data_IF_488978034023
#
_entry.id   IF_488978034023
#
_cell.length_a   1.000
_cell.length_b   1.000
_cell.length_c   1.000
_cell.angle_alpha   90.00
_cell.angle_beta   90.00
_cell.angle_gamma   90.00
#
_symmetry.space_group_name_H-M   'P 1'
#
loop_
_entity.id
_entity.type
_entity.pdbx_description
1 polymer ?
#
# COMPACT_ATOMS: atom_id res chain seq x y z
N UNK A 1 -7.30 28.92 25.32
CA UNK A 1 -7.19 28.58 24.14
C UNK A 1 -5.54 28.99 23.83
N UNK A 2 -5.53 27.95 23.41
CA UNK A 2 -3.56 27.62 22.72
C UNK A 2 -3.91 27.67 21.45
N UNK A 3 -3.69 28.28 20.98
CA UNK A 3 -3.78 28.89 18.89
C UNK A 3 -3.02 27.42 18.36
N UNK A 4 -3.80 27.74 16.81
CA UNK A 4 -3.58 26.20 16.40
C UNK A 4 -2.10 26.01 16.03
N UNK A 5 -1.68 24.39 16.28
CA UNK A 5 -0.48 24.05 16.06
C UNK A 5 0.30 24.56 14.86
N UNK A 6 1.35 25.25 14.76
CA UNK A 6 2.34 25.78 13.68
C UNK A 6 2.29 24.32 12.50
N UNK A 7 2.06 23.09 13.13
CA UNK A 7 1.93 22.01 12.33
C UNK A 7 0.69 21.98 11.13
N UNK A 8 -0.46 22.20 11.82
CA UNK A 8 -1.95 22.72 11.09
C UNK A 8 -1.31 23.59 10.39
N UNK A 9 -0.58 24.59 10.72
CA UNK A 9 -0.96 25.77 9.67
C UNK A 9 -0.08 25.69 8.72
N UNK A 10 0.98 24.77 8.55
CA UNK A 10 1.67 23.93 7.27
C UNK A 10 0.95 22.95 6.28
N UNK A 11 0.01 22.22 6.84
CA UNK A 11 -1.45 21.99 6.27
C UNK A 11 -2.65 22.05 5.65
N UNK A 12 -2.85 23.49 6.01
CA UNK A 12 -4.04 24.06 5.47
C UNK A 12 -4.21 24.02 4.66
N UNK A 13 -5.59 24.12 3.94
CA UNK A 13 -5.99 23.68 2.34
C UNK A 13 -5.74 22.83 1.48
N UNK A 14 -4.68 21.97 2.30
CA UNK A 14 -3.95 20.21 1.66
C UNK A 14 -4.79 18.76 2.12
N UNK A 15 -4.86 17.66 1.05
CA UNK A 15 -4.90 16.79 1.61
C UNK A 15 -3.70 16.08 2.79
N UNK A 16 -4.06 15.24 3.56
CA UNK A 16 -3.20 15.11 4.60
C UNK A 16 -3.04 13.34 4.96
N UNK A 17 -1.68 12.98 4.49
CA UNK A 17 -1.35 11.42 5.00
C UNK A 17 -0.85 11.52 5.76
N UNK A 18 -1.33 10.95 6.92
CA UNK A 18 -0.43 10.31 8.19
C UNK A 18 -0.37 8.64 7.63
N UNK A 19 0.77 8.52 8.11
CA UNK A 19 1.48 7.18 8.21
C UNK A 19 2.47 6.84 9.52
N UNK A 20 2.61 5.66 9.90
CA UNK A 20 3.54 5.94 11.55
C UNK A 20 4.48 6.27 11.41
N UNK A 21 5.29 7.33 11.99
CA UNK A 21 6.57 7.67 12.21
C UNK A 21 7.32 7.18 11.22
N UNK A 22 8.64 7.48 10.91
CA UNK A 22 9.91 7.20 10.14
C UNK A 22 9.29 5.92 9.19
N UNK A 23 8.13 6.18 8.52
CA UNK A 23 7.92 5.27 7.39
C UNK A 23 8.39 6.01 6.62
N UNK A 24 9.39 5.12 5.48
CA UNK A 24 10.00 5.30 4.27
C UNK A 24 9.17 5.48 2.86
N UNK A 25 8.39 6.69 2.52
CA UNK A 25 7.35 6.97 2.29
C UNK A 25 8.20 6.86 0.27
N UNK A 26 9.70 7.24 0.25
CA UNK A 26 9.91 6.54 -1.13
C UNK A 26 9.91 6.04 -1.91
N UNK A 27 10.17 4.51 -1.65
CA UNK A 27 9.18 3.21 -2.22
C UNK A 27 8.05 3.02 -2.08
N UNK A 28 7.37 3.40 -1.62
CA UNK A 28 5.85 3.55 -1.61
C UNK A 28 4.73 4.65 -2.61
N UNK A 29 6.01 5.50 -2.80
CA UNK A 29 5.83 6.45 -3.86
C UNK A 29 5.95 6.00 -5.53
N UNK A 30 6.82 5.50 -5.65
CA UNK A 30 7.80 4.86 -6.71
C UNK A 30 7.07 3.78 -7.15
N UNK A 31 6.04 2.79 -5.98
CA UNK A 31 5.34 1.77 -6.53
C UNK A 31 3.69 2.17 -7.48
N UNK A 32 3.82 3.54 -7.39
CA UNK A 32 2.59 3.96 -8.25
C UNK A 32 3.03 4.77 -9.43
N UNK A 33 4.42 6.18 -9.13
CA UNK A 33 5.04 7.14 -10.03
C UNK A 33 6.36 6.41 -9.74
N UNK A 34 6.81 5.53 -11.12
CA UNK A 34 8.38 5.54 -11.11
C UNK A 34 9.47 6.50 -11.02
N UNK A 35 8.80 7.72 -11.43
CA UNK A 35 9.65 8.76 -11.38
C UNK A 35 9.88 9.80 -10.38
N UNK A 36 8.99 8.84 -8.94
CA UNK A 36 9.22 9.68 -7.78
C UNK A 36 10.78 9.95 -7.30
N UNK A 37 10.91 11.14 -6.34
CA UNK A 37 12.27 11.11 -6.02
C UNK A 37 12.14 12.32 -5.08
N UNK A 38 13.01 12.48 -3.94
CA UNK A 38 12.89 14.12 -2.81
C UNK A 38 13.66 15.11 -3.85
N UNK A 39 12.69 15.62 -4.17
CA UNK A 39 13.37 17.29 -4.37
C UNK A 39 13.83 17.75 -3.52
N UNK A 40 13.06 17.94 -2.25
CA UNK A 40 13.99 18.27 -1.19
C UNK A 40 13.87 17.01 -0.01
N UNK A 41 15.40 16.65 0.19
CA UNK A 41 15.37 15.71 1.73
C UNK A 41 14.55 16.23 2.77
N UNK A 42 13.74 15.38 3.71
CA UNK A 42 13.81 15.93 4.74
C UNK A 42 14.96 15.34 6.09
N UNK A 43 15.36 16.66 6.26
CA UNK A 43 16.12 16.53 7.75
C UNK A 43 15.19 16.49 9.29
N UNK A 44 15.60 15.68 10.15
CA UNK A 44 15.71 15.79 11.11
C UNK A 44 16.41 16.50 12.23
N UNK A 45 16.38 17.00 13.74
CA UNK A 45 16.39 17.80 14.17
C UNK A 45 18.02 17.48 14.53
N UNK A 46 18.53 15.99 14.17
CA UNK A 46 19.88 15.83 14.94
C UNK A 46 20.80 16.28 13.51
N UNK A 47 19.93 15.64 12.09
CA UNK A 47 20.87 15.70 10.94
C UNK A 47 20.89 17.66 10.68
N UNK A 48 19.80 17.86 11.18
CA UNK A 48 19.48 19.72 10.96
C UNK A 48 21.36 20.31 12.23
N UNK A 49 21.06 19.78 13.11
CA UNK A 49 22.74 19.81 13.89
C UNK A 49 23.90 19.50 13.80
N UNK A 50 23.86 18.59 12.89
CA UNK A 50 24.94 18.03 12.69
C UNK A 50 25.59 19.00 11.22
N UNK A 51 24.60 19.07 9.99
CA UNK A 51 24.65 19.83 9.18
C UNK A 51 25.21 21.17 9.70
N UNK A 52 25.52 21.67 10.52
CA UNK A 52 25.90 23.37 10.77
C UNK A 52 27.50 22.94 10.94
N UNK A 53 27.78 24.25 9.51
CA UNK A 53 28.72 24.90 9.73
C UNK A 53 29.58 25.56 10.79
N UNK A 54 30.48 25.08 11.30
CA UNK A 54 30.69 25.11 12.81
C UNK A 54 31.63 27.02 12.35
N UNK A 55 30.58 27.57 13.07
CA UNK A 55 30.65 29.19 13.38
C UNK A 55 31.78 29.46 13.93
N UNK A 56 32.91 30.70 13.74
CA UNK A 56 33.84 30.68 14.43
C UNK A 56 33.49 31.58 15.50
N UNK A 57 34.42 31.69 16.15
CA UNK A 57 34.76 32.37 17.65
C UNK A 57 33.69 33.91 18.09
N UNK A 58 33.22 33.87 16.80
CA UNK A 58 33.04 35.59 17.13
C UNK A 58 31.16 35.66 16.94
N UNK A 59 30.45 34.29 16.87
CA UNK A 59 29.16 34.18 17.11
C UNK A 59 28.58 33.19 18.55
N UNK A 60 29.91 33.41 19.67
CA UNK A 60 29.23 32.72 20.75
C UNK A 60 27.94 33.57 21.63
N UNK A 61 26.70 33.05 21.39
CA UNK A 61 25.69 33.51 22.24
C UNK A 61 24.39 33.20 21.59
N UNK A 62 23.91 33.16 20.26
CA UNK A 62 22.91 32.92 19.31
C UNK A 62 22.78 31.05 19.12
N UNK A 63 21.93 30.57 20.24
CA UNK A 63 22.11 29.30 20.20
C UNK A 63 20.58 28.96 19.42
N UNK A 64 20.44 29.24 17.94
CA UNK A 64 19.37 28.83 17.18
C UNK A 64 19.10 27.53 17.38
N UNK A 65 17.90 26.77 17.92
CA UNK A 65 17.45 25.45 18.00
C UNK A 65 17.80 25.24 16.60
N UNK A 66 18.05 23.76 16.58
CA UNK A 66 18.33 22.99 15.35
C UNK A 66 16.64 22.90 14.42
N UNK A 67 16.80 23.58 13.85
CA UNK A 67 14.91 23.19 12.98
C UNK A 67 14.64 21.88 11.97
N UNK A 68 13.62 21.35 12.53
CA UNK A 68 13.20 20.21 11.33
C UNK A 68 13.07 20.94 10.28
N UNK A 69 13.32 20.17 9.24
CA UNK A 69 12.76 21.17 7.60
C UNK A 69 12.39 19.41 7.03
N UNK A 70 11.02 20.49 6.44
CA UNK A 70 9.98 19.62 5.64
C UNK A 70 10.67 18.93 4.39
N UNK A 71 10.08 18.27 4.01
CA UNK A 71 11.08 17.94 2.71
C UNK A 71 9.87 17.45 1.36
N UNK A 72 9.84 17.62 0.43
CA UNK A 72 9.09 18.02 -0.63
C UNK A 72 9.70 16.47 -1.59
N UNK A 73 8.85 15.80 -1.48
CA UNK A 73 8.29 14.92 -2.27
C UNK A 73 7.68 14.72 -4.03
N UNK A 74 8.74 14.52 -4.63
CA UNK A 74 8.25 14.91 -6.10
C UNK A 74 7.30 13.31 -6.64
N UNK A 75 6.29 13.35 -7.23
CA UNK A 75 5.57 12.12 -7.43
C UNK A 75 5.73 12.40 -9.04
N UNK A 76 5.39 13.35 -9.86
CA UNK A 76 5.79 13.58 -11.49
C UNK A 76 6.78 14.43 -12.04
N UNK A 77 7.81 15.36 -11.10
CA UNK A 77 8.08 16.77 -11.55
C UNK A 77 7.58 17.90 -11.08
N UNK A 78 5.46 18.17 -11.26
CA UNK A 78 5.09 18.78 -11.08
C UNK A 78 4.38 18.73 -9.16
N UNK A 79 3.36 17.48 -9.08
CA UNK A 79 3.22 16.95 -7.94
C UNK A 79 3.84 17.26 -6.50
N UNK A 80 3.84 17.81 -5.99
CA UNK A 80 4.76 18.01 -4.50
C UNK A 80 4.10 17.21 -3.33
N UNK A 81 4.56 16.19 -2.77
CA UNK A 81 4.19 16.05 -0.89
C UNK A 81 5.22 16.66 -0.27
N UNK A 82 4.72 17.06 1.04
CA UNK A 82 5.42 18.13 1.85
C UNK A 82 5.52 17.01 3.41
N UNK A 83 6.52 17.28 3.61
CA UNK A 83 6.56 16.43 4.88
C UNK A 83 7.64 15.98 5.16
N UNK A 84 8.24 15.17 6.21
CA UNK A 84 6.96 14.53 7.73
C UNK A 84 7.19 16.08 8.15
N UNK A 85 6.09 16.13 8.90
CA UNK A 85 5.16 16.90 10.09
C UNK A 85 5.16 15.80 11.22
N UNK A 86 5.61 15.75 12.15
CA UNK A 86 5.98 14.52 13.25
C UNK A 86 4.77 15.48 14.19
N UNK A 87 3.99 14.40 14.23
CA UNK A 87 2.65 14.27 15.22
C UNK A 87 2.75 13.22 16.80
N UNK A 88 2.81 13.47 18.05
CA UNK A 88 2.22 12.14 18.75
C UNK A 88 1.04 11.49 18.91
N UNK A 89 0.92 10.55 19.70
CA UNK A 89 0.12 10.08 19.66
C UNK A 89 -1.62 10.44 20.35
N UNK A 90 -1.29 11.77 20.80
CA UNK A 90 -2.20 12.19 21.64
C UNK A 90 -2.63 13.14 20.92
N UNK A 91 -1.61 14.12 19.44
CA UNK A 91 -2.40 14.59 18.67
C UNK A 91 -2.98 14.16 17.54
N UNK A 92 -2.09 12.53 17.11
CA UNK A 92 -2.87 12.12 15.71
C UNK A 92 -4.44 11.55 16.70
N UNK A 93 -4.80 11.34 17.64
CA UNK A 93 -5.92 10.87 18.40
C UNK A 93 -7.16 12.14 18.64
N UNK A 94 -6.29 13.55 18.68
CA UNK A 94 -7.46 14.96 18.59
C UNK A 94 -7.71 14.64 17.07
N UNK A 95 -6.68 14.60 16.48
CA UNK A 95 -7.25 14.49 14.88
C UNK A 95 -8.29 13.58 14.37
N UNK A 96 -8.21 12.28 14.97
CA UNK A 96 -9.25 11.73 14.80
C UNK A 96 -8.56 10.76 14.13
N UNK A 97 -6.96 10.42 14.03
CA UNK A 97 -6.31 9.44 13.29
C UNK A 97 -6.05 8.34 14.42
N UNK A 98 -5.67 7.48 13.92
CA UNK A 98 -5.12 6.15 14.26
C UNK A 98 -3.76 6.64 15.79
N UNK A 99 -4.27 6.25 16.99
CA UNK A 99 -3.54 6.59 18.11
C UNK A 99 -1.92 6.84 18.34
N UNK A 100 -1.39 6.39 17.27
CA UNK A 100 0.28 6.76 17.15
C UNK A 100 0.69 7.48 16.75
N UNK A 101 2.26 7.57 16.85
CA UNK A 101 2.97 8.34 16.69
C UNK A 101 3.26 8.36 14.90
N UNK A 102 3.14 9.16 14.52
CA UNK A 102 2.90 9.62 13.00
C UNK A 102 3.67 10.80 12.37
N UNK A 103 3.88 10.54 11.03
CA UNK A 103 4.53 11.65 10.18
C UNK A 103 3.43 12.24 9.15
N UNK A 104 3.12 13.55 8.99
CA UNK A 104 1.63 13.57 8.49
C UNK A 104 2.60 14.26 6.92
N UNK A 105 1.78 14.18 6.40
CA UNK A 105 2.14 14.76 4.65
C UNK A 105 1.35 15.08 4.11
N UNK A 106 1.42 16.67 3.67
CA UNK A 106 0.64 17.48 2.78
C UNK A 106 0.53 16.88 1.23
N UNK A 107 -0.67 17.09 0.52
CA UNK A 107 -1.00 16.11 -0.59
C UNK A 107 -1.71 17.83 -1.05
N UNK A 108 -1.65 17.89 -2.33
CA UNK A 108 -2.37 18.81 -3.29
C UNK A 108 -4.07 18.46 -3.34
N UNK A 109 -4.82 19.56 -2.76
CA UNK A 109 -6.29 19.04 -2.63
C UNK A 109 -6.92 19.45 -4.33
N UNK A 110 -6.15 20.18 -5.13
CA UNK A 110 -6.33 20.70 -6.05
C UNK A 110 -5.73 20.34 -7.61
N UNK A 111 -5.67 20.15 -8.74
CA UNK A 111 -5.14 20.34 -9.76
C UNK A 111 -3.79 21.14 -9.94
N UNK A 112 -2.35 20.73 -10.08
CA UNK A 112 -1.50 21.04 -10.11
C UNK A 112 -0.86 21.67 -11.05
N UNK A 113 -1.14 23.15 -11.41
CA UNK A 113 -0.61 23.57 -13.02
C UNK A 113 0.97 22.63 -13.57
N UNK A 114 0.80 22.46 -14.51
CA UNK A 114 1.64 21.67 -15.58
C UNK A 114 1.93 20.72 -14.74
N UNK A 115 0.72 19.86 -13.88
CA UNK A 115 0.97 17.95 -13.89
C UNK A 115 0.35 17.68 -14.53
N UNK A 116 0.74 15.99 -15.18
CA UNK A 116 0.05 15.61 -15.59
C UNK A 116 -0.66 14.01 -15.04
N UNK A 117 -0.42 14.45 -13.53
CA UNK A 117 -0.93 13.04 -13.03
C UNK A 117 -2.48 13.53 -12.61
N UNK A 118 -3.18 12.76 -12.42
CA UNK A 118 -4.74 13.08 -12.45
C UNK A 118 -5.21 13.02 -10.66
N UNK A 119 -5.40 14.11 -9.97
CA UNK A 119 -5.92 13.74 -8.39
C UNK A 119 -6.40 12.98 -8.41
N UNK A 120 -7.21 12.16 -8.73
CA UNK A 120 -8.00 10.69 -8.13
C UNK A 120 -6.57 9.67 -8.09
N UNK A 121 -5.45 9.44 -8.53
CA UNK A 121 -4.18 8.89 -8.79
C UNK A 121 -3.67 9.42 -7.53
N UNK A 122 -3.48 10.30 -7.27
CA UNK A 122 -2.75 10.47 -6.01
C UNK A 122 -3.24 10.40 -4.83
N UNK A 123 -4.87 10.84 -4.91
CA UNK A 123 -5.75 9.82 -3.95
C UNK A 123 -5.82 8.64 -3.76
N UNK A 124 -5.83 7.72 -4.83
CA UNK A 124 -5.92 6.52 -4.51
C UNK A 124 -4.36 5.75 -4.09
N UNK A 125 -3.31 6.13 -4.44
CA UNK A 125 -1.87 6.27 -3.85
C UNK A 125 -2.05 6.56 -2.35
N UNK A 126 -2.65 7.66 -1.62
CA UNK A 126 -2.23 8.15 -0.23
C UNK A 126 -3.26 6.83 0.37
N UNK A 127 -4.65 6.79 -0.67
CA UNK A 127 -4.98 5.38 0.18
C UNK A 127 -4.74 4.11 0.30
N UNK A 128 -4.44 3.70 -0.73
CA UNK A 128 -2.59 2.45 -0.59
C UNK A 128 -1.98 2.72 0.25
N UNK A 129 -1.44 3.98 0.77
CA UNK A 129 -0.63 3.92 1.05
C UNK A 129 -0.93 3.71 3.03
N UNK A 130 -1.75 4.77 3.49
CA UNK A 130 -2.43 4.81 4.54
C UNK A 130 -3.48 3.76 5.05
N UNK A 131 -3.73 2.78 4.08
CA UNK A 131 -4.19 1.12 4.28
C UNK A 131 -2.81 -0.05 4.66
N UNK A 132 -1.76 0.46 3.57
CA UNK A 132 -0.32 -0.62 3.80
C UNK A 132 -0.10 -0.90 5.25
N UNK A 133 -0.10 0.61 5.57
CA UNK A 133 0.84 1.44 6.98
C UNK A 133 0.19 1.66 8.08
N UNK A 134 -1.44 1.13 7.95
CA UNK A 134 -2.30 1.52 9.24
C UNK A 134 -2.29 2.85 9.47
N UNK A 135 -2.42 3.90 8.43
CA UNK A 135 -2.50 5.12 8.84
C UNK A 135 -3.88 5.86 8.47
N UNK A 136 -3.59 7.22 8.30
CA UNK A 136 -5.11 7.43 7.74
C UNK A 136 -4.63 8.65 6.92
N UNK A 137 -6.62 9.40 6.27
CA UNK A 137 -6.18 10.40 5.69
C UNK A 137 -6.95 11.63 6.52
N UNK A 138 -6.83 12.84 6.23
CA UNK A 138 -7.78 14.02 6.19
C UNK A 138 -7.89 14.97 5.13
N UNK A 139 -9.45 14.93 4.88
CA UNK A 139 -9.45 15.69 3.55
C UNK A 139 -9.00 17.43 4.10
N UNK A 140 -9.01 18.39 2.77
CA UNK A 140 -8.30 19.46 2.96
C UNK A 140 -9.99 20.05 3.63
N UNK A 141 -10.96 19.39 3.45
CA UNK A 141 -11.83 20.04 4.48
C UNK A 141 -12.07 19.95 5.86
N UNK A 142 -11.34 18.57 6.27
CA UNK A 142 -11.22 18.42 7.52
C UNK A 142 -12.66 17.77 8.39
N UNK A 143 -13.55 17.99 7.44
CA UNK A 143 -15.19 17.04 7.73
C UNK A 143 -15.10 16.07 8.27
N UNK A 144 -14.20 14.79 7.72
CA UNK A 144 -14.16 13.72 8.03
C UNK A 144 -12.87 12.70 7.84
N UNK A 145 -12.27 12.17 8.86
CA UNK A 145 -10.90 11.27 8.76
C UNK A 145 -11.50 10.02 7.97
N UNK A 146 -10.31 9.62 6.95
CA UNK A 146 -10.30 8.24 6.41
C UNK A 146 -9.75 7.67 6.94
N UNK A 147 -10.02 6.14 7.28
CA UNK A 147 -8.62 5.40 8.02
C UNK A 147 -9.05 4.16 6.99
N UNK A 148 -8.04 4.41 6.20
CA UNK A 148 -8.17 2.72 5.38
C UNK A 148 -8.16 1.02 6.10
N UNK A 149 -9.49 0.44 6.06
CA UNK A 149 -8.98 -0.67 7.27
C UNK A 149 -7.56 -1.66 6.76
N UNK A 150 -6.59 -1.56 7.10
CA UNK A 150 -5.39 -2.52 6.96
C UNK A 150 -5.48 -3.92 6.13
N UNK A 151 -6.30 -4.51 7.05
CA UNK A 151 -6.52 -5.81 6.78
C UNK A 151 -7.28 -5.85 5.32
N UNK A 152 -7.91 -4.87 5.15
CA UNK A 152 -8.48 -5.36 3.66
C UNK A 152 -7.91 -5.78 2.57
N UNK A 153 -6.95 -5.50 2.50
CA UNK A 153 -6.02 -5.94 0.74
C UNK A 153 -5.46 -7.69 1.52
N UNK A 154 -6.49 -8.49 1.35
CA UNK A 154 -6.04 -9.66 1.50
C UNK A 154 -5.69 -10.42 0.20
N UNK A 155 -6.19 -9.66 -0.85
CA UNK A 155 -5.93 -10.52 -2.53
C UNK A 155 -4.48 -10.03 -3.10
N UNK A 156 -3.90 -11.31 -3.73
CA UNK A 156 -2.52 -11.17 -3.73
C UNK A 156 -2.24 -11.76 -5.41
N UNK A 157 -1.42 -10.93 -5.88
CA UNK A 157 -0.75 -11.64 -6.96
C UNK A 157 0.56 -11.76 -7.26
N UNK A 158 1.03 -13.15 -7.94
CA UNK A 158 2.17 -13.72 -8.42
C UNK A 158 2.43 -13.33 -9.40
N UNK A 159 3.38 -12.35 -9.72
CA UNK A 159 3.91 -11.90 -11.69
C UNK A 159 4.97 -13.16 -11.73
N UNK A 160 5.09 -14.14 -12.35
CA UNK A 160 6.12 -14.54 -12.85
C UNK A 160 6.23 -15.29 -15.11
N UNK A 161 7.59 -15.12 -14.75
CA UNK A 161 7.90 -15.79 -16.36
C UNK A 161 7.83 -17.36 -16.56
N UNK A 162 7.28 -18.02 -15.72
CA UNK A 162 7.44 -19.21 -15.56
C UNK A 162 5.66 -20.03 -15.87
N UNK A 163 4.67 -20.35 -16.83
CA UNK A 163 3.79 -20.73 -16.84
C UNK A 163 3.96 -21.89 -16.66
N UNK A 164 2.74 -21.98 -15.66
CA UNK A 164 2.55 -23.12 -14.88
C UNK A 164 0.93 -23.94 -14.94
N UNK A 165 0.82 -25.55 -15.52
CA UNK A 165 -0.36 -25.82 -15.94
C UNK A 165 -1.60 -25.59 -14.83
N UNK A 166 -2.41 -25.86 -14.84
CA UNK A 166 -3.67 -26.07 -13.75
C UNK A 166 -3.95 -27.22 -13.06
N UNK A 167 -3.19 -27.97 -13.63
CA UNK A 167 -3.17 -29.33 -13.04
C UNK A 167 -1.94 -29.53 -12.38
N UNK A 168 -0.65 -28.84 -12.63
CA UNK A 168 0.45 -28.89 -11.89
C UNK A 168 -0.39 -28.20 -10.82
N UNK A 169 -0.80 -27.01 -10.63
CA UNK A 169 -0.82 -25.80 -9.87
C UNK A 169 -2.12 -27.08 -8.52
N UNK A 170 -3.14 -27.53 -9.19
CA UNK A 170 -4.09 -27.78 -8.41
C UNK A 170 -3.38 -28.75 -7.17
N UNK A 171 -2.60 -30.23 -7.37
CA UNK A 171 -1.85 -30.57 -6.25
C UNK A 171 -0.92 -29.57 -5.65
N UNK A 172 -0.26 -28.61 -6.00
CA UNK A 172 0.22 -27.67 -5.17
C UNK A 172 -0.38 -26.60 -4.04
N UNK A 173 -1.35 -26.41 -4.61
CA UNK A 173 -2.54 -25.76 -3.57
C UNK A 173 -3.81 -26.24 -2.57
N UNK A 174 -3.77 -27.49 -3.36
CA UNK A 174 -4.46 -28.18 -2.54
C UNK A 174 -4.64 -28.51 -0.44
N UNK A 175 -3.26 -28.84 -0.49
CA UNK A 175 -3.23 -28.50 1.24
C UNK A 175 -3.81 -27.34 1.44
N UNK A 176 -3.72 -25.88 1.43
CA UNK A 176 -4.01 -25.10 1.37
C UNK A 176 -5.66 -24.49 1.47
N UNK A 177 -5.82 -25.01 -0.23
CA UNK A 177 -7.27 -24.55 -0.56
C UNK A 177 -8.20 -26.49 -0.43
N UNK A 178 -8.45 -26.80 0.58
CA UNK A 178 -9.36 -27.93 0.33
C UNK A 178 -10.68 -27.61 0.07
N UNK A 179 -10.95 -28.89 -0.61
CA UNK A 179 -12.23 -28.77 -1.81
C UNK A 179 -11.58 -27.63 -2.64
N UNK A 180 -10.84 -27.53 -3.43
CA UNK A 180 -10.42 -26.72 -4.51
C UNK A 180 -10.79 -27.49 -5.91
N UNK A 181 -11.62 -27.05 -7.00
CA UNK A 181 -11.86 -27.65 -8.20
C UNK A 181 -11.41 -26.76 -9.16
N UNK A 182 -10.67 -27.73 -10.60
CA UNK A 182 -10.65 -26.50 -11.70
C UNK A 182 -12.12 -26.12 -12.09
N UNK A 183 -11.70 -25.22 -12.80
CA UNK A 183 -13.04 -24.65 -13.18
C UNK A 183 -12.26 -23.90 -14.92
N UNK A 184 -13.42 -23.64 -15.62
CA UNK A 184 -12.39 -23.35 -16.81
C UNK A 184 -12.10 -21.34 -16.57
N UNK A 185 -10.99 -20.52 -17.20
CA UNK A 185 -10.98 -19.34 -16.93
C UNK A 185 -12.18 -18.74 -17.70
N UNK A 186 -12.56 -17.57 -16.97
CA UNK A 186 -13.97 -16.93 -17.56
C UNK A 186 -12.45 -15.74 -18.47
N UNK A 187 -13.04 -15.83 -19.92
CA UNK A 187 -12.41 -14.69 -20.66
C UNK A 187 -12.82 -13.66 -20.15
N UNK A 188 -12.26 -12.71 -20.58
CA UNK A 188 -12.71 -11.48 -20.86
C UNK A 188 -13.44 -10.82 -22.44
N UNK A 189 -14.42 -10.87 -21.73
CA UNK A 189 -15.42 -10.77 -23.85
C UNK A 189 -14.73 -10.98 -24.79
N UNK A 190 -15.00 -12.26 -25.43
CA UNK A 190 -14.47 -12.40 -26.77
C UNK A 190 -13.06 -13.22 -27.00
N UNK A 191 -12.39 -13.87 -26.67
CA UNK A 191 -11.27 -14.51 -26.86
C UNK A 191 -11.25 -15.30 -25.87
N UNK A 192 -10.29 -16.58 -26.62
CA UNK A 192 -9.80 -17.17 -25.98
C UNK A 192 -8.88 -17.22 -24.85
N UNK A 193 -9.52 -18.05 -23.60
CA UNK A 193 -8.79 -17.44 -22.32
C UNK A 193 -7.63 -18.62 -21.72
N UNK A 194 -6.18 -18.10 -22.38
CA UNK A 194 -5.43 -18.99 -21.82
C UNK A 194 -5.02 -18.47 -20.28
N UNK A 195 -5.08 -19.61 -19.78
CA UNK A 195 -4.73 -20.10 -18.40
C UNK A 195 -5.81 -21.09 -18.00
N UNK A 196 -6.22 -20.66 -16.60
CA UNK A 196 -7.03 -22.02 -15.98
C UNK A 196 -7.62 -21.35 -14.44
N UNK A 197 -8.58 -21.41 -14.24
CA UNK A 197 -9.08 -20.88 -12.74
C UNK A 197 -9.60 -22.34 -11.78
N UNK A 198 -8.95 -21.81 -10.40
CA UNK A 198 -9.40 -22.62 -9.37
C UNK A 198 -9.81 -22.17 -8.31
N UNK A 199 -11.22 -22.85 -7.99
CA UNK A 199 -12.12 -22.42 -6.91
C UNK A 199 -12.02 -23.43 -5.23
N UNK A 200 -12.24 -22.93 -4.41
CA UNK A 200 -12.26 -23.34 -3.22
C UNK A 200 -13.49 -22.51 -2.62
N UNK A 201 -14.36 -23.00 -2.14
CA UNK A 201 -15.53 -22.68 -1.15
C UNK A 201 -15.33 -23.09 0.21
N UNK A 202 -16.00 -22.47 0.88
CA UNK A 202 -16.17 -22.86 2.28
C UNK A 202 -17.47 -21.80 2.87
N UNK A 203 -18.27 -22.45 3.57
CA UNK A 203 -19.52 -22.57 4.63
C UNK A 203 -19.60 -21.06 5.06
N UNK A 204 -18.52 -21.47 5.79
CA UNK A 204 -18.30 -19.57 6.44
C UNK A 204 -17.65 -18.23 6.17
N UNK A 205 -16.52 -19.11 5.45
CA UNK A 205 -15.93 -18.26 4.87
C UNK A 205 -15.70 -17.22 3.32
N UNK A 206 -16.70 -18.10 2.82
CA UNK A 206 -16.89 -17.71 1.00
C UNK A 206 -15.97 -18.36 0.44
N UNK A 207 -15.68 -17.69 -1.04
CA UNK A 207 -14.75 -18.94 -1.76
C UNK A 207 -13.15 -18.07 -2.07
N UNK A 208 -12.18 -18.52 -2.06
CA UNK A 208 -10.96 -18.74 -2.49
C UNK A 208 -10.73 -18.67 -3.89
N UNK A 209 -10.28 -17.42 -5.21
CA UNK A 209 -10.23 -18.20 -6.33
C UNK A 209 -9.08 -17.53 -7.10
N UNK A 210 -8.28 -18.65 -7.25
CA UNK A 210 -6.72 -18.57 -8.09
C UNK A 210 -7.05 -18.59 -9.69
N UNK A 211 -6.94 -17.23 -10.58
CA UNK A 211 -6.75 -17.77 -11.78
C UNK A 211 -5.70 -17.30 -12.27
N UNK A 212 -5.17 -17.70 -13.11
CA UNK A 212 -4.06 -18.00 -13.86
C UNK A 212 -4.01 -17.75 -15.21
N UNK A 213 -3.64 -16.33 -16.05
CA UNK A 213 -3.89 -15.24 -17.07
C UNK A 213 -2.75 -14.72 -17.18
N UNK A 214 -2.00 -14.68 -18.63
CA UNK A 214 -1.31 -14.20 -19.72
C UNK A 214 -1.67 -12.37 -19.21
N UNK A 215 -1.15 -11.59 -19.08
CA UNK A 215 -1.36 -10.15 -19.04
C UNK A 215 -0.48 -9.24 -19.58
N UNK A 216 -0.81 -8.80 -20.26
CA UNK A 216 -0.09 -7.21 -20.97
C UNK A 216 0.01 -5.95 -19.73
N UNK A 217 -0.69 -6.39 -19.18
CA UNK A 217 -1.38 -4.87 -18.36
C UNK A 217 -0.62 -5.00 -16.97
N UNK A 218 0.43 -4.57 -16.87
CA UNK A 218 1.53 -5.10 -15.37
C UNK A 218 1.11 -3.85 -14.50
N UNK A 219 1.06 -4.05 -12.87
CA UNK A 219 1.49 -3.02 -12.25
C UNK A 219 2.68 -2.48 -12.12
N UNK A 220 2.42 -0.94 -11.85
CA UNK A 220 2.98 -0.05 -12.03
C UNK A 220 5.05 0.04 -11.32
N UNK A 221 4.71 -0.90 -9.87
CA UNK A 221 5.37 -1.21 -9.17
C UNK A 221 6.44 -1.86 -10.22
N UNK A 222 6.17 -3.04 -11.04
CA UNK A 222 7.24 -3.51 -11.93
C UNK A 222 7.87 -2.98 -12.92
N UNK A 223 7.53 -2.10 -13.09
CA UNK A 223 8.55 -1.15 -13.90
C UNK A 223 9.89 -0.61 -13.98
N UNK A 224 9.68 -1.02 -12.16
CA UNK A 224 10.76 -0.53 -11.54
C UNK A 224 11.67 -1.72 -11.12
N UNK A 225 11.68 -3.33 -11.60
CA UNK A 225 12.62 -4.36 -11.85
C UNK A 225 12.83 -4.69 -13.24
N UNK A 226 13.34 -5.69 -13.33
CA UNK A 226 13.90 -6.50 -14.85
C UNK A 226 12.26 -7.13 -15.15
N UNK A 227 12.08 -7.12 -16.30
CA UNK A 227 11.47 -7.86 -16.62
C UNK A 227 11.33 -9.69 -16.57
N UNK A 228 11.98 -10.00 -16.52
CA UNK A 228 12.67 -11.21 -16.28
C UNK A 228 11.95 -11.68 -14.54
N UNK A 229 11.88 -10.72 -13.77
CA UNK A 229 11.73 -11.13 -12.56
C UNK A 229 10.38 -11.69 -11.79
N UNK A 230 9.49 -10.67 -13.16
CA UNK A 230 7.88 -10.27 -12.71
C UNK A 230 7.31 -11.40 -14.03
N UNK A 231 7.92 -11.47 -15.30
CA UNK A 231 7.60 -11.89 -16.60
C UNK A 231 5.53 -11.46 -16.56
N UNK A 232 5.61 -12.05 -17.81
CA UNK A 232 3.66 -11.82 -18.09
C UNK A 232 2.59 -12.97 -17.47
N UNK A 233 3.18 -13.54 -16.47
CA UNK A 233 1.48 -14.33 -16.07
C UNK A 233 1.37 -14.11 -14.71
N UNK A 234 0.12 -13.69 -15.21
CA UNK A 234 -0.57 -13.04 -13.83
C UNK A 234 -0.92 -14.53 -12.67
N UNK A 235 -0.90 -14.83 -11.83
CA UNK A 235 -1.66 -15.56 -10.56
C UNK A 235 -1.90 -15.01 -9.43
N UNK A 236 -3.29 -14.37 -9.89
CA UNK A 236 -4.36 -13.84 -8.99
C UNK A 236 -4.66 -14.75 -7.91
N UNK A 237 -4.85 -14.59 -6.73
CA UNK A 237 -5.80 -15.27 -5.48
C UNK A 237 -6.54 -14.37 -4.97
N UNK A 238 -7.74 -14.03 -4.89
CA UNK A 238 -8.84 -13.56 -4.79
C UNK A 238 -9.54 -13.72 -3.82
N UNK A 239 -9.81 -13.17 -2.83
CA UNK A 239 -11.21 -13.70 -1.64
C UNK A 239 -12.76 -12.80 -2.53
N UNK A 240 -13.52 -13.75 -2.75
CA UNK A 240 -14.83 -13.26 -2.71
C UNK A 240 -15.59 -14.12 -0.81
N UNK A 241 -15.84 -12.77 -0.19
CA UNK A 241 -16.84 -13.05 1.21
C UNK A 241 -18.33 -13.80 0.57
N UNK A 242 -18.91 -14.29 1.56
CA UNK A 242 -20.08 -14.93 1.39
C UNK A 242 -21.27 -13.91 1.29
N UNK A 243 -20.79 -12.59 1.46
CA UNK A 243 -21.63 -11.39 1.27
C UNK A 243 -21.00 -10.17 0.72
N UNK A 244 -20.86 -10.36 -0.83
CA UNK A 244 -20.10 -9.56 -1.33
C UNK A 244 -20.15 -7.74 -0.91
N UNK A 245 -21.82 -7.70 -0.57
CA UNK A 245 -22.08 -6.18 0.08
C UNK A 245 -21.19 -5.63 1.44
N UNK A 246 -20.43 -6.24 2.22
CA UNK A 246 -19.60 -6.12 2.90
C UNK A 246 -18.25 -6.04 2.61
N UNK A 247 -17.64 -5.42 1.06
CA UNK A 247 -16.82 -5.12 0.49
C UNK A 247 -16.48 -4.08 0.35
N UNK A 248 -18.51 -3.14 0.23
CA UNK A 248 -18.82 -1.72 -0.21
C UNK A 248 -18.90 -0.70 1.55
N UNK A 249 -19.04 -1.95 2.57
CA UNK A 249 -18.86 -1.12 3.61
C UNK A 249 -17.77 -0.54 4.72
N UNK A 250 -18.16 0.61 5.07
CA UNK A 250 -16.90 1.34 5.80
C UNK A 250 -16.51 0.55 6.67
N UNK A 251 -17.72 0.10 7.56
CA UNK A 251 -17.27 -0.72 8.79
C UNK A 251 -18.17 -2.12 8.56
N UNK A 252 -17.21 -3.02 8.13
CA UNK A 252 -17.63 -4.58 7.89
C UNK A 252 -18.43 -5.14 8.94
N UNK A 253 -19.01 -6.50 9.26
CA UNK A 253 -19.65 -7.04 10.03
C UNK A 253 -18.48 -7.72 10.84
N UNK A 254 -18.45 -7.99 12.21
CA UNK A 254 -17.76 -8.51 12.82
C UNK A 254 -17.33 -10.13 12.33
N UNK A 255 -18.43 -10.47 11.46
CA UNK A 255 -18.74 -12.16 10.99
C UNK A 255 -17.64 -11.79 9.48
N UNK A 256 -17.37 -11.18 9.02
CA UNK A 256 -16.74 -10.70 7.80
C UNK A 256 -15.50 -10.52 8.09
N UNK A 257 -15.38 -9.42 8.95
CA UNK A 257 -13.46 -9.57 9.49
C UNK A 257 -13.11 -10.57 9.92
N UNK A 258 -14.25 -11.47 10.74
CA UNK A 258 -13.73 -13.13 11.08
C UNK A 258 -13.37 -14.13 9.86
N UNK A 259 -14.06 -14.22 9.15
CA UNK A 259 -14.23 -14.63 7.70
C UNK A 259 -12.59 -14.46 7.01
N UNK A 260 -12.29 -13.10 6.91
CA UNK A 260 -11.12 -12.62 6.44
C UNK A 260 -10.02 -12.76 7.02
N UNK A 261 -9.91 -12.59 8.36
CA UNK A 261 -8.72 -13.17 9.23
C UNK A 261 -8.56 -14.65 8.83
N UNK A 262 -9.37 -15.47 8.92
CA UNK A 262 -9.33 -16.87 8.41
C UNK A 262 -8.80 -17.13 7.49
N UNK A 263 -9.18 -16.71 6.41
CA UNK A 263 -8.72 -17.07 4.84
C UNK A 263 -7.28 -16.16 4.53
N UNK A 264 -6.84 -15.23 5.05
CA UNK A 264 -5.65 -14.48 5.16
C UNK A 264 -4.44 -15.55 4.93
N UNK A 265 -3.92 -15.93 5.95
CA UNK A 265 -2.91 -16.85 6.02
C UNK A 265 -3.04 -18.20 4.59
N UNK A 266 -4.24 -18.48 4.48
CA UNK A 266 -4.20 -19.53 3.18
C UNK A 266 -4.00 -18.94 2.19
N UNK A 267 -4.60 -17.86 2.21
CA UNK A 267 -3.83 -16.97 0.66
C UNK A 267 -2.13 -16.76 0.75
N UNK A 268 -1.93 -16.47 1.67
CA UNK A 268 -0.50 -16.17 1.77
C UNK A 268 0.11 -17.71 1.57
N UNK A 269 -0.50 -18.74 2.09
CA UNK A 269 0.71 -19.94 2.13
C UNK A 269 -0.02 -20.71 0.61
N UNK A 270 -0.67 -20.12 -0.05
CA UNK A 270 -1.32 -20.64 -1.79
C UNK A 270 -0.16 -19.91 -2.36
N UNK A 271 0.10 -18.57 -2.60
CA UNK A 271 1.35 -17.39 -2.93
C UNK A 271 2.42 -18.11 -2.57
N UNK A 272 2.78 -18.42 -1.35
CA UNK A 272 4.22 -18.79 -1.04
C UNK A 272 4.48 -20.05 -1.88
N UNK A 273 3.59 -21.06 -2.02
CA UNK A 273 4.03 -22.59 -2.72
C UNK A 273 3.98 -22.04 -4.14
N UNK A 274 2.92 -20.97 -4.95
CA UNK A 274 3.46 -20.83 -6.01
C UNK A 274 4.77 -19.96 -6.33
N UNK A 275 5.06 -19.53 -5.30
CA UNK A 275 6.42 -18.53 -5.81
C UNK A 275 7.29 -18.88 -5.26
N UNK A 276 7.19 -20.20 -4.66
CA UNK A 276 8.49 -21.76 -4.64
C UNK A 276 8.96 -22.15 -5.57
N UNK A 277 7.55 -22.71 -6.12
CA UNK A 277 7.16 -23.16 -8.12
C UNK A 277 7.94 -22.62 -8.98
N UNK A 278 7.38 -21.30 -9.11
CA UNK A 278 7.63 -20.33 -10.02
C UNK A 278 8.53 -18.99 -10.40
N UNK A 279 9.57 -18.77 -8.92
CA UNK A 279 9.44 -17.62 -8.58
C UNK A 279 8.93 -16.72 -9.05
N UNK A 280 9.49 -15.42 -9.29
CA UNK A 280 8.58 -14.05 -9.39
C UNK A 280 8.73 -13.00 -8.65
N UNK A 281 7.39 -12.27 -8.58
CA UNK A 281 7.40 -11.02 -7.74
C UNK A 281 6.06 -10.74 -7.30
N UNK A 282 5.81 -11.21 -5.92
CA UNK A 282 4.18 -10.89 -5.22
C UNK A 282 3.95 -9.39 -5.41
N UNK A 283 2.61 -8.80 -5.68
CA UNK A 283 2.20 -7.59 -5.53
C UNK A 283 0.56 -7.87 -5.05
N UNK A 284 0.54 -6.80 -3.87
CA UNK A 284 -1.05 -6.75 -3.28
C UNK A 284 -1.90 -5.54 -3.79
N UNK A 285 -3.26 -6.19 -3.58
CA UNK A 285 -4.03 -5.02 -3.99
C UNK A 285 -4.10 -4.08 -4.31
N UNK A 286 -2.77 -3.30 -3.37
CA UNK A 286 -2.64 -1.55 -3.36
C UNK A 286 -1.37 -1.36 -4.07
N UNK A 287 -0.75 -2.83 -5.11
CA UNK A 287 0.02 -2.56 -6.06
C UNK A 287 1.26 -2.06 -5.46
N UNK A 288 1.89 -2.72 -4.13
CA UNK A 288 2.85 -2.55 -3.72
C UNK A 288 3.22 -4.09 -3.75
N UNK A 289 4.73 -4.38 -3.72
CA UNK A 289 5.97 -5.09 -3.45
C UNK A 289 5.70 -5.81 -2.30
N UNK A 290 5.17 -7.38 -2.51
CA UNK A 290 5.44 -8.04 -0.95
C UNK A 290 6.33 -8.97 -0.78
N UNK A 291 7.29 -8.68 -0.10
CA UNK A 291 8.71 -9.21 -0.08
C UNK A 291 8.15 -10.13 0.63
N UNK A 292 9.53 -11.78 0.71
CA UNK A 292 8.74 -12.97 1.09
C UNK A 292 8.62 -12.75 2.38
N UNK A 293 9.43 -12.17 3.38
CA UNK A 293 9.20 -12.14 4.55
C UNK A 293 8.28 -11.99 5.22
N UNK A 294 7.74 -10.89 4.66
CA UNK A 294 6.40 -10.49 5.10
C UNK A 294 4.88 -11.45 4.27
N UNK A 295 5.02 -12.26 3.57
CA UNK A 295 4.37 -13.33 2.65
C UNK A 295 4.49 -15.00 3.77
N UNK A 296 5.62 -14.78 4.02
CA UNK A 296 5.64 -15.69 5.29
C UNK A 296 5.35 -15.54 6.86
N UNK A 297 4.85 -14.35 7.10
CA UNK A 297 4.43 -13.93 8.14
C UNK A 297 3.32 -13.80 7.87
N UNK A 298 2.41 -13.50 6.69
CA UNK A 298 0.97 -13.31 7.01
C UNK A 298 0.58 -15.09 6.88
N UNK A 299 1.41 -15.75 6.43
CA UNK A 299 1.19 -17.44 6.43
C UNK A 299 1.07 -17.93 7.66
N UNK A 300 1.85 -17.62 8.64
CA UNK A 300 2.13 -18.22 9.42
C UNK A 300 0.85 -17.47 11.24
N UNK A 301 0.51 -16.24 10.54
CA UNK A 301 -0.77 -15.44 11.89
C UNK A 301 -1.74 -16.71 11.56
N UNK A 302 -2.38 -16.56 12.49
CA UNK A 302 -3.46 -17.61 13.47
C UNK A 302 -4.29 -16.43 13.26
#
# INVERSE_FOLDING_TARGET
>A
MTGPSAVLAALDGSHVLAVPRDTDLLPLARAWFPAALWAREPLSAAQAAAARPMTGARFRGIAVAPVRTAGALSLDGAVEVVGPYPVDAAEARALTLPPQDSDLYALPAAPVTGATLAPELVTGWATAVARRTAGGILPAARDRTVVPDPASAVDLTLWSAVPLSGADVLPLVRPALAGSRLTPPVPPSGGAAEGFALTATYEYDGALQLGCSRSPDVPVVLSTLDWREHGPWAYRLTWQPPDPHELDQAHPSPLHVIARQRVTPSIARVVATLWRAAGGTVVDAGGFVVPHEELDARARAR
#
